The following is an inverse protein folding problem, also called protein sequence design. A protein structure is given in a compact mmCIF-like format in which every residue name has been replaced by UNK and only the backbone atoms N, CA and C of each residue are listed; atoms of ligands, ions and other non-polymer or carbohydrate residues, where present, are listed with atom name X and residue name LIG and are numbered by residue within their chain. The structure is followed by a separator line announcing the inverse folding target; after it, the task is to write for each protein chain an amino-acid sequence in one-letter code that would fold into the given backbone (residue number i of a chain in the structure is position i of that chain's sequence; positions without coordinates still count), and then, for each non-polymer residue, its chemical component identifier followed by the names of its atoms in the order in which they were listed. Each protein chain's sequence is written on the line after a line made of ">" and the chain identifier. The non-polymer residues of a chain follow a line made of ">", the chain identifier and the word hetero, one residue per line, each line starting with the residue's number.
data_IF_742820817068
#
_entry.id   IF_742820817068
#
_cell.length_a   1.000
_cell.length_b   1.000
_cell.length_c   1.000
_cell.angle_alpha   90.00
_cell.angle_beta   90.00
_cell.angle_gamma   90.00
#
_symmetry.space_group_name_H-M   'P 1'
#
loop_
_entity.id
_entity.type
_entity.pdbx_description
1 polymer ?
#
# COMPACT_ATOMS: atom_id res chain seq x y z
N UNK A 1 2.66 3.31 35.27
CA UNK A 1 2.74 4.94 35.21
C UNK A 1 3.47 5.49 36.21
N UNK A 2 4.47 6.21 35.61
CA UNK A 2 5.64 6.37 36.39
C UNK A 2 5.43 7.36 37.49
N UNK A 3 4.35 8.15 37.80
CA UNK A 3 3.59 8.54 39.06
C UNK A 3 2.56 8.98 39.85
N UNK A 4 1.87 8.23 38.99
CA UNK A 4 0.25 7.84 39.00
C UNK A 4 -0.42 9.12 38.82
N UNK A 5 -0.04 9.84 37.64
CA UNK A 5 -1.08 10.76 37.79
C UNK A 5 -2.14 10.57 37.15
N UNK A 6 -3.28 10.80 37.09
CA UNK A 6 -4.38 10.21 36.20
C UNK A 6 -5.00 11.82 35.40
N UNK A 7 -5.18 11.14 34.19
CA UNK A 7 -5.64 12.01 33.46
C UNK A 7 -7.02 12.08 32.67
N UNK A 8 -7.80 12.51 32.51
CA UNK A 8 -8.93 12.70 31.46
C UNK A 8 -9.20 12.89 30.19
N UNK A 9 -9.79 12.56 29.44
CA UNK A 9 -9.91 12.71 27.87
C UNK A 9 -9.97 13.71 27.81
N UNK A 10 -10.31 15.22 28.71
CA UNK A 10 -10.00 16.73 28.32
C UNK A 10 -8.37 17.09 27.97
N UNK A 11 -7.56 15.84 28.36
CA UNK A 11 -6.32 16.44 28.70
C UNK A 11 -5.76 16.94 30.10
N UNK A 12 -6.64 16.88 31.01
CA UNK A 12 -6.37 17.16 32.29
C UNK A 12 -6.28 16.94 33.13
N UNK A 13 -5.15 17.10 34.30
CA UNK A 13 -4.92 16.40 35.25
C UNK A 13 -5.80 16.40 36.07
N UNK A 14 -6.67 14.77 36.54
CA UNK A 14 -7.85 14.91 37.49
C UNK A 14 -7.22 14.41 39.00
N UNK A 15 -6.06 13.96 38.95
CA UNK A 15 -5.88 13.39 40.18
C UNK A 15 -4.37 13.01 40.27
N UNK A 16 -3.70 13.15 41.82
CA UNK A 16 -2.29 12.98 42.14
C UNK A 16 -2.06 12.52 43.27
N UNK A 17 -1.86 11.03 42.81
CA UNK A 17 -2.38 10.55 44.40
C UNK A 17 -1.49 10.72 45.57
N UNK A 18 -0.67 11.47 45.49
CA UNK A 18 0.66 11.96 46.33
C UNK A 18 0.52 13.28 46.71
N UNK A 19 -0.31 14.52 46.37
CA UNK A 19 -0.47 15.66 46.35
C UNK A 19 -2.05 16.06 46.69
N UNK A 20 -2.16 16.73 47.60
CA UNK A 20 -3.25 17.53 47.60
C UNK A 20 -4.21 18.29 46.98
N UNK A 21 -2.72 18.81 45.90
CA UNK A 21 -3.88 19.96 44.63
C UNK A 21 -3.23 19.26 43.28
N UNK A 22 -3.95 19.68 42.45
CA UNK A 22 -3.66 19.49 41.16
C UNK A 22 -3.11 21.19 40.48
N UNK A 23 -1.95 20.47 40.15
CA UNK A 23 -1.68 22.03 39.23
C UNK A 23 -2.35 22.68 38.43
N UNK A 24 -2.66 23.62 38.15
CA UNK A 24 -3.86 24.79 36.87
C UNK A 24 -3.29 24.23 35.32
N UNK A 25 -1.95 24.41 35.58
CA UNK A 25 -1.33 24.03 34.22
C UNK A 25 -1.02 22.61 33.98
N UNK A 26 -1.31 21.30 34.54
CA UNK A 26 -1.40 20.09 34.67
C UNK A 26 -1.96 19.40 33.44
N UNK A 27 -1.77 19.79 32.31
CA UNK A 27 -2.74 20.00 31.29
C UNK A 27 -1.65 18.74 30.04
N UNK A 28 -2.12 18.35 28.65
CA UNK A 28 -1.43 17.24 28.03
C UNK A 28 -2.49 17.50 26.73
N UNK A 29 -1.69 17.48 25.70
CA UNK A 29 -2.74 17.56 24.31
C UNK A 29 -3.71 16.69 23.98
N UNK A 30 -5.00 16.77 24.18
CA UNK A 30 -6.31 15.67 23.77
C UNK A 30 -6.03 16.09 21.96
N UNK A 31 -6.13 14.82 21.66
CA UNK A 31 -5.90 14.35 20.29
C UNK A 31 -7.46 13.87 19.89
N UNK A 32 -7.81 13.83 18.54
CA UNK A 32 -9.25 13.70 18.23
C UNK A 32 -9.25 12.22 17.75
N UNK A 33 -9.52 11.06 17.88
CA UNK A 33 -9.39 9.21 17.74
C UNK A 33 -10.47 8.99 17.27
N UNK A 34 -10.26 8.18 16.56
CA UNK A 34 -11.65 7.34 15.66
C UNK A 34 -11.00 5.69 15.59
N UNK A 35 -12.26 5.05 15.93
CA UNK A 35 -12.06 3.47 16.04
C UNK A 35 -12.31 3.17 14.51
N UNK A 36 -11.81 2.32 13.31
CA UNK A 36 -12.50 2.14 12.04
C UNK A 36 -11.83 1.25 11.78
N UNK A 37 -12.20 0.21 11.07
CA UNK A 37 -12.05 -0.66 10.38
C UNK A 37 -10.96 -2.37 11.83
N UNK A 38 -11.28 -2.00 12.63
CA UNK A 38 -10.24 -2.92 13.55
C UNK A 38 -9.37 -1.67 13.85
N UNK A 39 -8.93 -0.59 13.53
CA UNK A 39 -7.98 0.31 13.44
C UNK A 39 -8.26 1.25 14.37
N UNK A 40 -7.20 1.92 14.76
CA UNK A 40 -7.04 3.31 15.80
C UNK A 40 -6.40 4.21 15.05
N UNK A 41 -7.33 5.44 15.00
CA UNK A 41 -6.88 6.75 14.29
C UNK A 41 -7.00 7.74 15.09
N UNK A 42 -5.46 8.39 14.88
CA UNK A 42 -5.38 9.88 15.52
C UNK A 42 -4.82 10.91 14.55
N UNK A 43 -6.23 11.63 14.71
CA UNK A 43 -5.97 13.09 13.46
C UNK A 43 -4.81 14.16 14.30
N UNK A 44 -4.13 14.46 13.11
CA UNK A 44 -2.85 15.19 13.22
C UNK A 44 -3.17 16.41 12.32
N UNK A 45 -3.30 17.70 12.61
CA UNK A 45 -3.33 18.97 11.43
C UNK A 45 -2.33 19.93 12.25
N UNK A 46 -1.26 20.58 11.45
CA UNK A 46 -0.43 20.97 11.94
C UNK A 46 -1.01 22.52 12.22
N UNK A 47 -1.71 23.05 11.46
CA UNK A 47 -2.70 24.14 11.82
C UNK A 47 -3.52 24.24 13.06
N UNK A 48 -4.04 23.12 13.44
CA UNK A 48 -4.69 22.48 14.56
C UNK A 48 -5.94 22.26 14.41
N UNK A 49 -6.53 22.83 12.94
CA UNK A 49 -7.81 21.93 12.62
C UNK A 49 -8.50 20.95 13.06
N UNK A 50 -10.05 20.82 13.14
CA UNK A 50 -10.58 19.43 12.85
C UNK A 50 -10.56 18.78 12.01
N UNK A 51 -11.14 17.35 11.94
CA UNK A 51 -11.02 16.51 11.02
C UNK A 51 -11.94 17.08 10.16
N UNK A 52 -12.00 17.11 8.62
CA UNK A 52 -12.52 17.92 7.66
C UNK A 52 -13.90 16.52 7.84
N UNK A 53 -15.07 17.14 7.86
CA UNK A 53 -16.17 15.94 7.73
C UNK A 53 -16.31 14.99 6.62
N UNK A 54 -16.45 15.68 5.55
CA UNK A 54 -16.04 15.15 3.96
C UNK A 54 -14.83 14.21 3.84
N UNK A 55 -14.00 14.63 4.57
CA UNK A 55 -12.69 13.78 4.09
C UNK A 55 -12.37 12.40 5.54
N UNK A 56 -13.50 11.11 4.77
CA UNK A 56 -13.74 9.89 5.65
C UNK A 56 -12.97 8.96 5.00
N UNK A 57 -12.46 7.79 5.83
CA UNK A 57 -11.94 6.54 5.80
C UNK A 57 -12.83 5.80 5.47
N UNK A 58 -12.83 4.93 4.33
CA UNK A 58 -14.34 4.32 4.02
C UNK A 58 -14.53 3.08 5.05
N UNK A 59 -15.26 2.13 5.31
CA UNK A 59 -15.55 1.17 5.91
C UNK A 59 -15.47 0.31 4.89
N UNK A 60 -14.60 -1.06 5.31
CA UNK A 60 -14.11 -1.96 4.65
C UNK A 60 -15.25 -3.32 5.25
N UNK A 61 -16.01 -3.45 4.06
CA UNK A 61 -16.92 -4.96 4.25
C UNK A 61 -16.32 -5.96 4.34
N UNK A 62 -16.85 -7.09 5.72
CA UNK A 62 -15.68 -7.79 5.96
C UNK A 62 -15.29 -7.38 7.26
N UNK A 63 -15.09 -6.45 7.87
CA UNK A 63 -14.51 -6.56 8.86
C UNK A 63 -15.64 -6.69 9.80
N UNK A 64 -14.88 -7.78 11.00
CA UNK A 64 -15.68 -8.18 11.97
C UNK A 64 -16.83 -9.32 11.40
N UNK A 65 -16.94 -9.57 10.17
CA UNK A 65 -18.10 -10.60 9.20
C UNK A 65 -17.65 -11.90 9.50
N UNK A 66 -18.64 -13.01 10.11
CA UNK A 66 -18.34 -14.25 9.73
C UNK A 66 -18.30 -14.79 8.57
N UNK A 67 -17.58 -14.14 7.59
CA UNK A 67 -17.41 -14.66 6.03
C UNK A 67 -16.18 -14.14 5.68
N UNK A 68 -14.96 -13.46 6.64
CA UNK A 68 -14.13 -13.25 6.33
C UNK A 68 -12.99 -13.70 7.93
N UNK A 69 -11.40 -13.97 6.89
CA UNK A 69 -11.06 -14.62 8.40
C UNK A 69 -10.91 -12.60 8.86
N UNK A 70 -9.62 -12.91 10.21
CA UNK A 70 -9.34 -11.76 11.08
C UNK A 70 -8.11 -11.07 10.22
N UNK A 71 -7.92 -10.09 10.51
CA UNK A 71 -6.71 -9.19 10.13
C UNK A 71 -5.56 -9.44 10.71
N UNK A 72 -4.74 -9.75 9.38
CA UNK A 72 -3.00 -10.28 9.93
C UNK A 72 -2.43 -9.22 9.63
N UNK A 73 -1.95 -9.05 10.91
CA UNK A 73 -1.36 -7.46 11.13
C UNK A 73 0.41 -7.71 10.76
N UNK A 74 1.34 -6.99 10.20
CA UNK A 74 2.60 -6.99 10.04
C UNK A 74 3.04 -5.37 10.46
N UNK A 75 4.11 -5.15 10.90
CA UNK A 75 4.76 -4.03 10.85
C UNK A 75 6.20 -3.72 10.26
N UNK A 76 6.71 -3.04 9.46
CA UNK A 76 8.05 -2.47 9.12
C UNK A 76 8.48 -1.03 9.63
N UNK A 77 9.55 -1.26 9.93
CA UNK A 77 10.41 -0.08 10.27
C UNK A 77 11.73 0.05 8.89
N UNK A 78 11.09 1.34 7.90
CA UNK A 78 11.77 1.08 6.71
C UNK A 78 13.09 2.41 7.01
N UNK A 79 14.39 2.16 6.88
CA UNK A 79 15.21 2.97 7.10
C UNK A 79 16.15 3.48 5.71
N UNK A 80 16.88 4.73 5.79
CA UNK A 80 17.60 5.19 4.21
C UNK A 80 16.00 5.77 3.13
N UNK A 81 14.82 5.72 3.33
CA UNK A 81 13.94 6.31 2.36
C UNK A 81 13.01 6.97 3.27
N UNK A 82 12.41 8.07 2.83
CA UNK A 82 11.33 8.93 3.42
C UNK A 82 9.40 8.08 2.75
N UNK A 83 8.75 8.54 3.07
CA UNK A 83 7.68 7.61 3.25
C UNK A 83 7.04 8.95 1.83
N UNK A 84 7.30 9.18 0.71
CA UNK A 84 6.86 9.83 -0.14
C UNK A 84 7.25 9.14 -1.12
N UNK A 85 8.08 8.07 -0.81
CA UNK A 85 8.58 6.96 -2.36
C UNK A 85 7.43 6.15 -2.69
N UNK A 86 6.93 5.49 -1.29
CA UNK A 86 5.83 4.30 -1.54
C UNK A 86 4.68 5.32 -2.31
N UNK A 87 4.11 6.31 -2.39
CA UNK A 87 3.36 7.04 -3.23
C UNK A 87 3.33 7.31 -4.92
N UNK A 88 4.39 7.28 -5.07
CA UNK A 88 4.96 7.03 -6.61
C UNK A 88 4.91 5.60 -7.03
N UNK A 89 4.64 4.69 -6.06
CA UNK A 89 4.07 3.33 -6.44
C UNK A 89 2.88 3.22 -7.46
N UNK A 90 2.00 4.45 -6.74
CA UNK A 90 0.72 4.06 -7.25
C UNK A 90 0.11 4.44 -8.79
N UNK A 91 1.13 5.18 -9.76
CA UNK A 91 1.44 5.98 -10.97
C UNK A 91 2.27 5.14 -11.27
N UNK A 92 3.02 4.03 -10.95
CA UNK A 92 4.13 3.59 -11.70
C UNK A 92 3.68 1.88 -12.22
N UNK A 93 3.53 1.93 -13.47
CA UNK A 93 2.86 0.30 -13.99
C UNK A 93 4.30 -0.53 -14.40
N UNK A 94 5.62 0.07 -14.90
CA UNK A 94 6.57 -0.66 -14.84
C UNK A 94 7.06 -1.64 -13.74
N UNK A 95 7.02 -0.96 -13.14
CA UNK A 95 7.69 -1.63 -11.52
C UNK A 95 6.82 -2.62 -11.20
N UNK A 96 6.05 -2.94 -11.60
CA UNK A 96 5.20 -4.44 -11.38
C UNK A 96 5.89 -5.39 -11.90
N UNK A 97 6.44 -5.03 -13.59
CA UNK A 97 6.90 -5.83 -14.23
C UNK A 97 8.08 -6.49 -13.56
N UNK A 98 9.23 -5.27 -13.38
CA UNK A 98 10.82 -6.07 -13.35
C UNK A 98 10.43 -5.60 -11.75
N UNK A 99 9.89 -5.88 -10.88
CA UNK A 99 10.53 -5.45 -9.47
C UNK A 99 9.35 -6.66 -9.09
N UNK A 100 7.86 -6.97 -9.45
CA UNK A 100 7.14 -7.58 -8.49
C UNK A 100 7.00 -8.87 -9.57
N UNK A 101 7.67 -8.76 -10.59
CA UNK A 101 7.85 -10.20 -11.34
C UNK A 101 6.35 -10.56 -11.94
N UNK A 102 5.51 -9.35 -11.91
CA UNK A 102 3.81 -9.53 -12.20
C UNK A 102 3.86 -9.12 -13.79
N UNK A 103 2.69 -9.53 -14.57
CA UNK A 103 2.82 -8.77 -15.97
C UNK A 103 1.66 -8.20 -16.10
N UNK A 104 1.34 -6.87 -15.90
CA UNK A 104 -0.15 -5.91 -16.12
C UNK A 104 -0.14 -5.88 -17.59
N UNK A 105 -1.37 -5.63 -17.50
CA UNK A 105 -2.41 -5.83 -18.75
C UNK A 105 -3.44 -4.88 -18.85
N UNK A 106 -3.58 -4.33 -17.69
CA UNK A 106 -4.43 -3.02 -17.52
C UNK A 106 -3.96 -1.92 -16.64
N UNK A 107 -3.98 -0.88 -16.75
CA UNK A 107 -3.44 0.34 -15.58
C UNK A 107 -4.27 1.54 -16.05
N UNK A 108 -4.38 1.97 -14.58
CA UNK A 108 -5.60 3.17 -14.72
C UNK A 108 -5.73 3.72 -13.60
N UNK A 109 -5.36 5.21 -13.71
CA UNK A 109 -5.74 5.74 -12.34
C UNK A 109 -6.62 6.49 -12.26
N UNK A 110 -7.11 7.32 -10.93
CA UNK A 110 -7.62 8.17 -10.80
C UNK A 110 -7.71 8.82 -9.90
N UNK A 111 -7.51 10.40 -9.83
CA UNK A 111 -7.63 11.00 -8.76
C UNK A 111 -8.80 11.61 -8.61
N UNK A 112 -9.05 12.30 -6.96
CA UNK A 112 -10.45 13.13 -7.28
C UNK A 112 -10.26 13.48 -5.49
N UNK A 113 -9.88 14.66 -5.02
CA UNK A 113 -10.10 15.30 -3.86
C UNK A 113 -9.04 14.87 -2.98
N UNK A 114 -9.28 14.00 -2.01
CA UNK A 114 -8.38 13.10 -1.26
C UNK A 114 -7.88 12.07 -1.64
N UNK A 115 -8.85 11.39 -2.20
CA UNK A 115 -8.58 10.15 -3.13
C UNK A 115 -7.79 9.91 -4.38
N UNK A 116 -6.52 8.65 -4.60
CA UNK A 116 -5.78 8.33 -5.37
C UNK A 116 -5.97 6.97 -5.26
N UNK A 117 -6.67 6.42 -6.62
CA UNK A 117 -7.14 5.42 -6.91
C UNK A 117 -5.82 4.83 -8.31
N UNK A 118 -5.69 3.09 -7.97
CA UNK A 118 -4.76 2.64 -9.06
C UNK A 118 -5.76 1.33 -9.43
N UNK A 119 -6.12 1.34 -10.57
CA UNK A 119 -6.95 0.46 -11.06
C UNK A 119 -5.90 -0.59 -11.88
N UNK A 120 -5.44 -2.03 -11.97
CA UNK A 120 -4.64 -2.63 -12.03
C UNK A 120 -5.15 -4.24 -12.90
N UNK A 121 -4.77 -4.63 -13.74
CA UNK A 121 -5.46 -5.95 -13.91
C UNK A 121 -3.89 -7.17 -14.35
N UNK A 122 -3.52 -8.04 -13.88
CA UNK A 122 -2.16 -8.61 -14.21
C UNK A 122 -2.49 -10.37 -14.35
N UNK A 123 -1.24 -11.03 -15.36
CA UNK A 123 -1.00 -12.18 -15.32
C UNK A 123 0.17 -12.46 -14.63
N UNK A 124 0.44 -14.14 -14.20
CA UNK A 124 1.35 -14.57 -14.10
C UNK A 124 2.38 -14.06 -15.20
N UNK A 125 3.92 -14.54 -14.87
CA UNK A 125 4.53 -14.72 -15.71
C UNK A 125 5.58 -16.20 -15.62
N UNK A 126 5.20 -16.95 -17.03
CA UNK A 126 5.64 -18.22 -17.51
C UNK A 126 7.38 -18.32 -17.18
N UNK A 127 8.39 -17.18 -17.45
CA UNK A 127 9.72 -17.62 -17.23
C UNK A 127 10.35 -17.14 -15.27
N UNK A 128 9.08 -17.02 -14.44
CA UNK A 128 9.34 -17.19 -13.49
C UNK A 128 9.51 -18.30 -12.64
N UNK A 129 10.82 -18.68 -11.75
CA UNK A 129 10.41 -19.97 -11.24
C UNK A 129 9.69 -20.35 -10.46
N UNK A 130 9.24 -21.37 -9.70
CA UNK A 130 8.22 -22.30 -9.00
C UNK A 130 7.98 -21.42 -7.95
N UNK A 131 7.43 -21.00 -7.39
CA UNK A 131 7.64 -19.90 -5.99
C UNK A 131 7.71 -18.76 -5.85
N UNK A 132 7.25 -17.92 -7.41
CA UNK A 132 6.85 -16.93 -7.34
C UNK A 132 5.23 -17.30 -6.45
N UNK A 133 5.31 -15.72 -6.09
CA UNK A 133 3.18 -15.61 -6.50
C UNK A 133 2.96 -15.58 -7.30
N UNK A 134 3.96 -15.27 -8.54
CA UNK A 134 2.78 -14.94 -9.90
C UNK A 134 3.38 -15.58 -11.16
N UNK A 135 4.02 -16.89 -10.27
CA UNK A 135 4.36 -17.60 -11.14
C UNK A 135 3.30 -18.55 -11.75
N UNK A 136 3.34 -19.11 -12.77
CA UNK A 136 2.08 -19.43 -13.76
C UNK A 136 0.99 -18.47 -14.55
N UNK A 137 0.81 -18.69 -16.11
CA UNK A 137 0.00 -18.53 -16.87
C UNK A 137 -1.50 -17.79 -16.52
N UNK A 138 -1.66 -18.91 -15.84
CA UNK A 138 -3.22 -19.16 -14.82
C UNK A 138 -3.49 -18.79 -14.42
N UNK A 139 -2.70 -17.77 -13.56
CA UNK A 139 -2.80 -16.96 -12.46
C UNK A 139 -3.58 -15.51 -13.00
N UNK A 140 -4.46 -14.88 -12.37
CA UNK A 140 -4.68 -13.30 -12.59
C UNK A 140 -5.00 -12.71 -11.56
N UNK A 141 -4.55 -11.57 -11.46
CA UNK A 141 -4.82 -10.29 -10.30
C UNK A 141 -5.86 -9.56 -10.74
N UNK A 142 -6.98 -8.78 -10.11
CA UNK A 142 -7.40 -7.37 -10.66
C UNK A 142 -6.81 -6.90 -9.02
N UNK A 143 -6.87 -5.32 -9.23
CA UNK A 143 -6.79 -4.92 -8.03
C UNK A 143 -7.45 -3.55 -8.47
N UNK A 144 -7.80 -3.22 -6.99
CA UNK A 144 -8.51 -1.83 -7.00
C UNK A 144 -7.61 -1.35 -5.45
N UNK A 145 -6.77 -0.07 -5.81
CA UNK A 145 -5.72 0.49 -4.66
C UNK A 145 -6.06 1.77 -4.72
N UNK A 146 -6.42 2.32 -3.71
CA UNK A 146 -7.07 3.74 -3.30
C UNK A 146 -6.44 4.00 -1.73
N UNK A 147 -5.47 5.06 -2.20
CA UNK A 147 -5.27 6.04 -1.20
C UNK A 147 -6.52 6.94 -0.52
N UNK A 148 -6.83 6.97 0.76
CA UNK A 148 -7.64 8.03 1.48
C UNK A 148 -6.90 8.52 2.12
N UNK A 149 -5.97 10.11 1.55
CA UNK A 149 -5.60 10.78 2.09
C UNK A 149 -3.81 10.52 2.04
N UNK A 150 -3.16 11.34 2.58
CA UNK A 150 -1.53 10.83 2.63
C UNK A 150 -0.80 9.58 2.79
N UNK A 151 -1.87 8.59 3.81
CA UNK A 151 -0.77 7.98 3.90
C UNK A 151 -2.04 6.24 4.48
N UNK A 152 -2.60 6.28 4.33
CA UNK A 152 -4.03 5.34 4.41
C UNK A 152 -4.51 4.73 2.99
N UNK A 153 -4.51 3.64 2.78
CA UNK A 153 -4.53 2.92 1.39
C UNK A 153 -5.46 1.37 1.62
N UNK A 154 -6.38 0.86 0.97
CA UNK A 154 -7.07 -0.25 1.16
C UNK A 154 -6.85 -0.45 -0.40
N UNK A 155 -6.49 -1.97 -0.69
CA UNK A 155 -6.37 -2.07 -2.17
C UNK A 155 -7.25 -3.75 -1.75
N UNK A 156 -8.04 -3.47 -2.96
CA UNK A 156 -9.27 -4.79 -2.69
C UNK A 156 -8.48 -5.40 -4.41
N UNK A 157 -8.38 -6.82 -3.75
CA UNK A 157 -7.64 -7.54 -4.86
C UNK A 157 -8.27 -8.61 -4.67
N UNK A 158 -8.75 -9.38 -6.52
CA UNK A 158 -8.96 -10.28 -6.83
C UNK A 158 -8.29 -11.56 -7.68
N UNK A 159 -7.54 -12.35 -6.96
CA UNK A 159 -6.85 -13.26 -7.31
C UNK A 159 -7.60 -14.29 -7.92
N UNK A 160 -7.48 -14.78 -9.14
CA UNK A 160 -7.50 -16.06 -9.83
C UNK A 160 -6.32 -17.02 -9.86
N UNK A 161 -6.97 -18.08 -9.00
CA UNK A 161 -6.02 -19.14 -9.18
C UNK A 161 -6.68 -20.81 -9.98
N UNK A 162 -6.59 -20.73 -11.39
CA UNK A 162 -7.70 -21.78 -12.21
C UNK A 162 -8.56 -21.82 -11.82
N UNK A 163 -9.63 -20.83 -11.72
CA UNK A 163 -10.39 -20.51 -12.39
C UNK A 163 -11.16 -20.30 -10.31
N UNK A 164 -10.38 -20.47 -9.67
CA UNK A 164 -11.11 -20.55 -8.09
C UNK A 164 -10.06 -18.73 -7.58
N UNK A 165 -11.40 -18.02 -7.60
CA UNK A 165 -10.96 -16.70 -7.15
C UNK A 165 -11.15 -16.32 -5.27
N UNK A 166 -9.67 -16.03 -5.08
CA UNK A 166 -9.44 -15.22 -4.07
C UNK A 166 -9.67 -13.84 -3.57
N UNK A 167 -10.93 -13.76 -2.81
CA UNK A 167 -10.50 -11.90 -2.57
C UNK A 167 -10.27 -11.58 -1.75
N UNK A 168 -9.51 -10.74 -1.41
CA UNK A 168 -8.36 -10.14 -0.17
C UNK A 168 -8.80 -8.66 -0.12
N UNK A 169 -8.24 -8.06 1.02
CA UNK A 169 -7.85 -7.06 1.27
C UNK A 169 -6.97 -6.62 2.14
N UNK A 170 -6.01 -5.52 1.23
CA UNK A 170 -4.61 -5.31 2.12
C UNK A 170 -4.77 -3.90 2.65
N UNK A 171 -4.65 -3.66 3.64
CA UNK A 171 -4.72 -2.07 4.03
C UNK A 171 -3.21 -1.74 4.48
N UNK A 172 -2.54 -0.91 3.85
CA UNK A 172 -1.43 -0.36 4.44
C UNK A 172 -1.47 1.18 4.77
N UNK A 173 -0.54 1.54 5.73
CA UNK A 173 -0.81 2.42 6.44
C UNK A 173 0.74 3.03 6.74
N UNK A 174 1.27 4.05 7.10
CA UNK A 174 2.44 4.57 6.98
C UNK A 174 2.68 6.03 7.38
N UNK A 175 3.41 6.08 8.37
CA UNK A 175 3.67 7.38 9.21
C UNK A 175 5.04 7.87 9.14
N UNK A 176 5.38 9.09 9.37
CA UNK A 176 7.13 9.23 9.45
C UNK A 176 7.70 9.38 10.65
N UNK A 177 8.86 8.65 11.08
CA UNK A 177 9.66 8.80 12.04
C UNK A 177 10.50 9.73 11.88
N UNK A 178 11.63 9.89 10.89
CA UNK A 178 11.77 11.58 10.54
C UNK A 178 11.88 11.61 9.19
N UNK A 179 12.85 12.11 8.25
CA UNK A 179 13.06 12.74 7.17
C UNK A 179 13.38 11.52 6.56
N UNK A 180 14.07 10.12 7.00
CA UNK A 180 14.94 9.21 6.26
C UNK A 180 14.49 7.90 6.97
N UNK A 181 13.35 8.17 7.60
CA UNK A 181 12.76 6.43 8.03
C UNK A 181 11.21 6.89 8.51
N UNK A 182 10.39 5.79 8.12
CA UNK A 182 9.28 5.55 8.31
C UNK A 182 8.81 4.04 8.66
N UNK A 183 7.29 3.86 9.55
CA UNK A 183 6.58 2.83 9.63
C UNK A 183 5.90 2.63 8.46
N UNK A 184 6.14 1.34 8.58
CA UNK A 184 5.14 0.65 7.20
C UNK A 184 4.20 -0.10 8.16
N UNK A 185 3.08 -0.05 8.30
CA UNK A 185 2.15 -0.94 8.66
C UNK A 185 0.78 -1.50 8.11
N UNK A 186 1.09 -2.71 7.90
CA UNK A 186 -0.24 -3.31 6.91
C UNK A 186 -0.67 -4.58 7.39
N UNK A 187 -2.33 -4.90 7.36
CA UNK A 187 -3.14 -5.78 7.35
C UNK A 187 -3.86 -6.58 6.25
N UNK A 188 -3.94 -7.89 6.25
CA UNK A 188 -4.56 -8.67 5.62
C UNK A 188 -5.49 -9.58 5.53
N UNK A 189 -6.51 -9.47 5.14
CA UNK A 189 -7.89 -10.38 5.60
C UNK A 189 -8.12 -11.02 4.17
N UNK A 190 -8.88 -11.91 3.87
CA UNK A 190 -9.04 -12.73 2.86
C UNK A 190 -10.80 -13.28 3.23
N UNK A 191 -11.82 -13.36 2.35
CA UNK A 191 -12.70 -13.64 1.67
C UNK A 191 -13.28 -15.08 1.95
N UNK A 192 -14.09 -15.71 3.01
CA UNK A 192 -13.55 -17.33 3.48
C UNK A 192 -14.28 -18.41 1.93
N UNK A 193 -13.23 -19.40 1.30
CA UNK A 193 -14.28 -19.87 0.41
C UNK A 193 -15.01 -20.76 0.93
N UNK A 194 -16.11 -21.39 0.27
CA UNK A 194 -17.44 -22.64 0.40
C UNK A 194 -16.62 -23.55 1.29
N UNK A 195 -17.11 -24.08 2.41
CA UNK A 195 -16.59 -24.66 3.19
C UNK A 195 -15.13 -24.70 3.33
N UNK A 196 -14.35 -23.45 3.94
CA UNK A 196 -13.25 -22.92 4.47
C UNK A 196 -13.48 -22.59 6.04
N UNK A 197 -12.80 -22.87 7.03
CA UNK A 197 -13.25 -22.33 8.06
C UNK A 197 -12.47 -21.17 8.87
N UNK A 198 -12.71 -20.52 9.53
CA UNK A 198 -11.94 -19.36 9.99
C UNK A 198 -10.53 -19.46 10.32
N UNK A 199 -10.02 -20.59 10.87
CA UNK A 199 -8.75 -21.18 11.17
C UNK A 199 -7.83 -21.23 9.54
N UNK A 200 -8.68 -21.97 8.59
CA UNK A 200 -7.94 -22.00 7.57
C UNK A 200 -8.03 -20.50 6.66
N UNK A 201 -9.04 -20.21 7.10
CA UNK A 201 -9.15 -18.56 6.24
C UNK A 201 -7.71 -17.43 6.84
N UNK A 202 -7.76 -18.06 8.05
CA UNK A 202 -6.50 -16.96 8.77
C UNK A 202 -5.27 -17.67 8.68
N UNK A 203 -4.72 -18.88 8.31
CA UNK A 203 -3.84 -19.32 7.55
C UNK A 203 -3.68 -18.98 5.73
N UNK A 204 -4.55 -18.80 5.58
CA UNK A 204 -4.32 -17.99 4.05
C UNK A 204 -4.21 -16.61 4.06
N UNK A 205 -4.59 -16.39 5.12
CA UNK A 205 -4.48 -14.61 4.94
C UNK A 205 -2.68 -14.41 5.27
N UNK A 206 -2.86 -15.07 6.37
CA UNK A 206 -0.70 -15.19 7.02
C UNK A 206 -0.01 -15.65 5.44
N UNK A 207 -0.48 -16.53 4.62
CA UNK A 207 0.23 -16.72 3.09
C UNK A 207 0.59 -15.57 2.82
N UNK A 208 -0.98 -14.44 2.04
CA UNK A 208 -0.75 -14.02 1.70
C UNK A 208 -0.16 -12.69 2.30
N UNK A 209 -0.10 -12.22 3.29
CA UNK A 209 0.66 -11.34 4.48
C UNK A 209 2.34 -11.60 4.38
N UNK A 210 2.59 -12.80 4.01
CA UNK A 210 3.92 -13.18 4.00
C UNK A 210 4.66 -12.49 2.33
N UNK A 211 3.56 -12.82 1.13
CA UNK A 211 3.78 -12.95 0.12
C UNK A 211 3.66 -11.46 -0.24
N UNK A 212 3.30 -10.23 0.29
CA UNK A 212 3.22 -8.89 0.55
C UNK A 212 4.28 -8.08 1.17
N UNK A 213 4.51 -8.51 2.10
CA UNK A 213 6.29 -8.91 3.20
C UNK A 213 7.22 -8.50 2.14
N UNK A 214 7.25 -9.86 1.26
CA UNK A 214 8.31 -9.97 -0.16
C UNK A 214 8.33 -8.51 -0.96
N UNK A 215 6.90 -8.28 -1.29
CA UNK A 215 6.94 -6.96 -1.93
C UNK A 215 7.46 -6.06 -1.76
N UNK A 216 7.27 -5.57 -0.84
CA UNK A 216 7.63 -4.82 0.28
C UNK A 216 9.07 -4.27 0.44
N UNK A 217 9.16 -5.28 0.75
CA UNK A 217 11.45 -5.59 0.77
C UNK A 217 11.91 -5.43 -0.85
N UNK A 218 11.09 -5.55 -1.82
CA UNK A 218 11.80 -5.81 -2.96
C UNK A 218 11.60 -3.80 -3.37
N UNK A 219 10.46 -3.46 -2.95
CA UNK A 219 9.88 -1.93 -3.43
C UNK A 219 10.93 -1.33 -2.31
N UNK A 220 11.83 -1.81 -1.16
CA UNK A 220 12.42 -0.96 0.10
C UNK A 220 14.11 -0.80 -0.56
N UNK A 221 14.32 -1.83 -1.06
CA UNK A 221 16.21 -1.79 -2.15
C UNK A 221 15.92 -1.00 -3.00
N UNK A 222 14.41 -0.32 -3.92
CA UNK A 222 14.83 0.54 -4.72
C UNK A 222 14.74 2.11 -3.86
N UNK A 223 13.65 2.21 -3.29
CA UNK A 223 13.63 3.18 -2.33
C UNK A 223 14.83 4.00 -1.74
N UNK A 224 15.49 2.97 -1.03
CA UNK A 224 16.91 3.17 -0.38
C UNK A 224 17.51 3.49 -1.58
N UNK A 225 17.90 3.10 -2.86
CA UNK A 225 18.91 3.35 -3.37
C UNK A 225 18.20 4.71 -4.87
N UNK A 226 17.19 4.88 -4.46
CA UNK A 226 17.22 6.20 -5.58
C UNK A 226 17.00 7.50 -5.05
N UNK A 227 17.37 8.82 -5.84
CA UNK A 227 17.27 9.77 -5.67
C UNK A 227 15.93 10.59 -5.95
N UNK A 228 14.73 11.07 -5.37
CA UNK A 228 14.00 12.01 -5.73
C UNK A 228 14.37 13.33 -6.57
N UNK A 229 13.76 13.30 -7.79
CA UNK A 229 14.04 14.05 -8.93
C UNK A 229 12.20 14.68 -9.25
N UNK A 230 12.48 16.61 -8.97
CA UNK A 230 11.28 16.76 -8.70
C UNK A 230 10.30 16.72 -10.36
N UNK A 231 11.21 16.91 -11.37
CA UNK A 231 11.05 16.88 -12.79
C UNK A 231 12.01 15.36 -12.96
N UNK A 232 10.71 14.11 -13.15
CA UNK A 232 11.58 12.83 -13.67
C UNK A 232 11.64 12.85 -15.46
N UNK A 233 12.29 11.98 -15.73
CA UNK A 233 12.09 12.11 -17.71
C UNK A 233 10.96 11.04 -17.30
N UNK A 234 9.68 10.66 -18.41
CA UNK A 234 8.98 10.05 -18.25
C UNK A 234 8.43 9.66 -20.16
N UNK A 235 8.19 8.57 -19.80
CA UNK A 235 8.03 8.03 -21.56
C UNK A 235 6.36 8.09 -21.53
N UNK A 236 5.57 7.27 -22.30
CA UNK A 236 4.17 7.28 -22.72
C UNK A 236 3.68 6.07 -21.76
N UNK A 237 4.34 5.52 -21.43
CA UNK A 237 4.01 4.23 -20.86
C UNK A 237 3.92 4.54 -19.10
N UNK A 238 4.82 5.41 -18.93
CA UNK A 238 4.74 5.40 -17.73
C UNK A 238 3.42 6.21 -16.82
N UNK A 239 3.19 6.06 -15.98
CA UNK A 239 1.75 6.79 -15.41
C UNK A 239 2.08 7.91 -15.05
N UNK A 240 0.70 8.87 -14.63
CA UNK A 240 0.84 10.43 -14.33
C UNK A 240 1.52 10.62 -12.84
N UNK A 241 2.88 10.25 -12.73
CA UNK A 241 3.70 10.50 -11.94
C UNK A 241 3.42 11.69 -11.28
N UNK A 242 3.28 13.19 -12.58
CA UNK A 242 3.22 14.78 -12.30
C UNK A 242 1.81 14.95 -11.54
N UNK A 243 1.16 14.18 -12.00
CA UNK A 243 -0.60 14.88 -11.47
C UNK A 243 -0.70 14.04 -10.03
N UNK A 244 -0.22 12.80 -9.73
CA UNK A 244 0.08 12.06 -8.41
C UNK A 244 0.79 13.01 -7.56
N UNK A 245 2.05 13.53 -7.87
CA UNK A 245 2.63 14.31 -7.00
C UNK A 245 1.84 15.75 -7.07
N UNK A 246 1.06 15.82 -7.70
CA UNK A 246 0.53 17.35 -7.57
C UNK A 246 -0.89 17.27 -6.60
N UNK A 247 -1.51 15.55 -6.93
CA UNK A 247 -2.49 15.70 -6.01
C UNK A 247 -2.24 15.12 -4.44
N UNK A 248 -0.54 14.83 -4.22
CA UNK A 248 -0.23 14.43 -2.93
C UNK A 248 0.08 15.64 -2.55
N UNK A 249 0.57 16.81 -3.06
CA UNK A 249 1.41 18.04 -2.30
C UNK A 249 0.19 18.90 -1.40
N UNK A 250 -1.24 18.65 -1.84
CA UNK A 250 -2.21 19.20 -1.18
C UNK A 250 -2.10 18.65 0.76
N UNK A 251 -1.35 17.65 0.73
CA UNK A 251 -0.83 17.76 1.95
C UNK A 251 0.04 17.75 3.11
N UNK A 252 0.90 18.63 2.02
CA UNK A 252 2.21 19.06 2.41
C UNK A 252 1.97 20.68 2.67
N UNK A 253 0.89 21.55 1.92
CA UNK A 253 0.68 22.80 2.18
C UNK A 253 -0.47 23.16 3.33
N UNK A 254 -0.44 24.79 3.66
CA UNK A 254 -1.60 24.82 5.03
C UNK A 254 -3.18 24.58 3.70
N UNK A 255 -4.04 24.54 4.47
CA UNK A 255 -5.35 24.40 3.70
C UNK A 255 -5.44 25.73 2.97
N UNK A 256 -5.32 26.89 3.35
CA UNK A 256 -5.34 27.70 2.54
C UNK A 256 -4.85 27.80 1.27
N UNK A 257 -3.78 27.08 1.12
CA UNK A 257 -3.27 27.56 0.13
C UNK A 257 -2.97 25.77 -1.08
N UNK A 258 -4.37 25.22 -1.01
CA UNK A 258 -5.02 24.22 -1.69
C UNK A 258 -5.04 24.61 -2.76
N UNK A 259 -5.13 24.34 -4.09
CA UNK A 259 -5.14 24.73 -5.37
C UNK A 259 -6.38 23.77 -6.20
N UNK A 260 -7.41 24.21 -6.59
CA UNK A 260 -8.12 23.16 -7.64
C UNK A 260 -7.67 21.72 -8.13
N UNK A 261 -6.78 22.70 -8.87
CA UNK A 261 -5.11 21.34 -9.56
C UNK A 261 -4.89 20.52 -8.62
N UNK A 262 -4.85 20.42 -7.22
CA UNK A 262 -4.44 19.43 -6.55
C UNK A 262 -5.49 18.44 -5.67
N UNK A 263 -7.23 18.78 -6.17
CA UNK A 263 -8.07 18.21 -6.26
C UNK A 263 -9.35 17.71 -7.23
N UNK A 264 -9.12 18.33 -8.12
CA UNK A 264 -9.70 18.09 -9.29
C UNK A 264 -9.93 16.77 -9.95
N UNK A 265 -10.53 16.35 -10.70
CA UNK A 265 -10.90 15.25 -10.78
C UNK A 265 -9.66 14.81 -12.21
N UNK A 266 -9.16 13.82 -11.78
CA UNK A 266 -8.15 13.15 -13.12
C UNK A 266 -8.24 11.91 -12.91
N UNK A 267 -8.45 11.69 -14.78
CA UNK A 267 -8.24 9.88 -15.43
C UNK A 267 -7.15 9.92 -16.13
N UNK A 268 -6.45 9.02 -15.92
CA UNK A 268 -5.55 8.69 -16.87
C UNK A 268 -5.13 6.61 -17.06
N UNK A 269 -5.48 6.74 -18.24
CA UNK A 269 -5.21 4.52 -18.53
C UNK A 269 -4.34 4.63 -19.37
N UNK A 270 -3.22 3.80 -19.34
CA UNK A 270 -2.07 3.69 -19.87
C UNK A 270 -1.90 2.88 -20.98
N UNK A 271 -2.10 3.33 -21.95
CA UNK A 271 -2.18 2.14 -23.33
C UNK A 271 -1.02 1.15 -23.05
N UNK A 272 -1.44 0.19 -23.17
CA UNK A 272 -0.65 -1.17 -22.61
C UNK A 272 0.10 -0.93 -23.35
N UNK A 273 -0.29 -1.29 -24.86
CA UNK A 273 0.17 -2.15 -25.98
C UNK A 273 1.37 -2.44 -26.12
N UNK A 274 1.67 -1.34 -26.76
CA UNK A 274 3.65 -1.42 -26.63
C UNK A 274 4.05 -2.15 -25.52
N UNK A 275 3.93 -1.75 -24.17
CA UNK A 275 4.87 -2.30 -23.29
C UNK A 275 4.44 -4.24 -23.22
N UNK A 276 3.11 -4.62 -23.07
CA UNK A 276 2.75 -5.77 -23.35
C UNK A 276 3.72 -6.39 -24.28
N UNK A 277 3.40 -6.38 -25.63
CA UNK A 277 4.59 -6.60 -26.79
C UNK A 277 5.95 -6.91 -26.58
N UNK A 278 6.55 -5.69 -25.64
CA UNK A 278 7.98 -5.75 -25.28
C UNK A 278 8.16 -6.81 -24.58
N UNK A 279 7.16 -6.63 -23.24
CA UNK A 279 7.36 -7.73 -21.85
C UNK A 279 6.80 -9.09 -22.57
N UNK A 280 5.93 -9.88 -23.32
CA UNK A 280 5.70 -10.77 -24.15
C UNK A 280 7.23 -11.37 -24.57
N UNK A 281 7.75 -10.88 -25.54
CA UNK A 281 9.08 -10.96 -25.82
C UNK A 281 10.09 -11.52 -24.99
N UNK A 282 10.51 -10.31 -24.05
CA UNK A 282 11.13 -10.18 -22.84
C UNK A 282 10.96 -11.75 -22.21
N UNK A 283 9.85 -12.23 -21.91
CA UNK A 283 9.46 -13.36 -21.18
C UNK A 283 9.86 -14.78 -22.08
N UNK A 284 9.29 -14.35 -23.53
CA UNK A 284 10.39 -15.52 -24.19
C UNK A 284 11.35 -15.74 -24.75
N UNK A 285 12.31 -14.97 -24.48
CA UNK A 285 13.53 -14.83 -24.59
C UNK A 285 14.29 -15.40 -23.19
N UNK A 286 13.64 -14.82 -21.93
CA UNK A 286 13.69 -15.43 -20.63
C UNK A 286 13.44 -16.68 -20.93
N UNK A 287 12.42 -17.32 -21.41
CA UNK A 287 12.47 -19.13 -20.98
C UNK A 287 13.19 -19.35 -22.15
N UNK A 288 13.88 -19.20 -23.18
CA UNK A 288 15.04 -19.60 -24.37
C UNK A 288 15.67 -19.89 -23.36
N UNK A 289 16.42 -18.29 -22.80
CA UNK A 289 18.06 -18.65 -22.06
C UNK A 289 17.98 -19.48 -20.63
N UNK A 290 16.77 -19.78 -20.27
CA UNK A 290 16.61 -20.90 -18.97
C UNK A 290 16.95 -22.18 -19.92
N UNK A 291 16.10 -22.94 -20.97
CA UNK A 291 16.69 -23.79 -21.63
C UNK A 291 17.71 -23.97 -21.92
N UNK A 292 18.29 -23.25 -22.43
CA UNK A 292 19.82 -22.97 -22.99
C UNK A 292 20.66 -23.51 -21.43
N UNK A 293 20.66 -22.69 -20.61
CA UNK A 293 21.52 -23.28 -19.10
C UNK A 293 20.95 -24.29 -18.76
N UNK A 294 19.91 -24.60 -18.27
CA UNK A 294 19.66 -26.18 -18.44
C UNK A 294 20.32 -26.92 -19.06
N UNK A 295 19.95 -27.10 -20.49
CA UNK A 295 20.73 -27.89 -21.26
C UNK A 295 22.61 -27.90 -21.14
N UNK A 296 23.18 -26.62 -21.15
CA UNK A 296 24.55 -27.17 -20.37
C UNK A 296 25.09 -27.36 -18.73
N UNK A 297 23.75 -27.60 -18.22
CA UNK A 297 24.26 -28.06 -16.75
C UNK A 297 24.24 -26.35 -16.11
N UNK A 298 24.07 -25.47 -16.69
CA UNK A 298 24.38 -24.53 -15.88
C UNK A 298 23.30 -24.29 -14.68
N UNK A 299 23.01 -24.34 -13.41
CA UNK A 299 22.13 -23.27 -12.82
C UNK A 299 21.83 -22.17 -13.01
N UNK A 300 20.60 -21.89 -13.44
CA UNK A 300 19.84 -20.40 -13.32
C UNK A 300 19.14 -20.19 -12.11
N UNK A 301 19.39 -19.01 -11.32
CA UNK A 301 18.77 -18.49 -10.28
C UNK A 301 17.58 -17.45 -10.92
N UNK A 302 15.87 -17.88 -10.29
CA UNK A 302 15.54 -17.27 -10.82
C UNK A 302 15.19 -15.93 -10.53
N UNK A 303 15.60 -14.83 -11.75
CA UNK A 303 14.87 -13.26 -11.24
C UNK A 303 16.87 -13.04 -11.28
N UNK A 304 17.63 -13.48 -11.74
CA UNK A 304 19.15 -12.68 -11.97
C UNK A 304 19.23 -12.08 -13.16
N UNK A 305 19.27 -11.34 -13.65
CA UNK A 305 20.01 -10.30 -14.60
C UNK A 305 21.38 -10.21 -14.63
#
# INVERSE_FOLDING_TARGET
>A
PFHDWRWGSNGRCQAIPYSKRVPLRARTRAWTTMEKNGQLFVWNDPEGNPPQPEVEIPTIEGVGSDDWSDWVWTTMVIEGSNCREIIDNVADMAHFFYIHFAFPTHFKNIFEGHVATQYMSSRGRPDMGKGSQYAGEDNTLKSEASYFGPSYMINWLWNDFKGTTVESVLVNCHYPIDANSFVLQYGVMVKKLPGVDTEMANTIAGKFAKSFKLGFEQDVEIWKNKSRIENPLLCEEDGPVYQLRRWYEQFYVDVADITEDMTARFEFEVDTTHAVQAWEQEVAENIERRKAAEAAGDSIEAGAR
#
